data_IF_836949064571
#
_entry.id   IF_836949064571
#
_cell.length_a   1.000
_cell.length_b   1.000
_cell.length_c   1.000
_cell.angle_alpha   90.00
_cell.angle_beta   90.00
_cell.angle_gamma   90.00
#
_symmetry.space_group_name_H-M   'P 1'
#
loop_
_entity.id
_entity.type
_entity.pdbx_description
1 polymer ?
#
# COMPACT_ATOMS: atom_id res chain seq x y z
N UNK A 1 -10.02 0.95 8.75
CA UNK A 1 -10.28 0.91 7.33
C UNK A 1 -11.64 1.35 6.44
N UNK A 2 -12.64 1.05 7.04
CA UNK A 2 -14.04 1.39 6.54
C UNK A 2 -14.17 3.07 6.73
N UNK A 3 -14.06 3.45 7.49
CA UNK A 3 -14.14 5.20 8.01
C UNK A 3 -13.32 5.41 6.92
N UNK A 4 -11.57 5.18 7.34
CA UNK A 4 -10.56 6.16 6.27
C UNK A 4 -10.53 5.69 5.02
N UNK A 5 -11.32 4.95 4.37
CA UNK A 5 -11.61 4.42 2.49
C UNK A 5 -12.84 5.59 2.49
N UNK A 6 -14.08 5.74 3.15
CA UNK A 6 -15.25 6.57 2.81
C UNK A 6 -14.37 8.17 2.93
N UNK A 7 -13.41 8.22 3.63
CA UNK A 7 -12.50 9.53 3.45
C UNK A 7 -12.05 10.17 2.16
N UNK A 8 -11.55 9.26 1.60
CA UNK A 8 -11.29 8.99 0.33
C UNK A 8 -12.65 10.01 -0.78
N UNK A 9 -13.77 9.32 -0.59
CA UNK A 9 -14.94 9.74 -1.70
C UNK A 9 -14.78 11.49 -2.09
N UNK A 10 -14.65 11.56 -3.92
CA UNK A 10 -14.52 12.32 -4.02
C UNK A 10 -13.25 13.16 -4.53
N UNK A 11 -11.93 12.03 -3.97
CA UNK A 11 -10.37 12.55 -4.11
C UNK A 11 -10.37 11.87 -6.09
N UNK A 12 -9.92 12.87 -7.10
CA UNK A 12 -9.88 12.66 -7.86
C UNK A 12 -8.54 11.35 -8.38
N UNK A 13 -9.17 10.52 -9.45
CA UNK A 13 -8.17 9.58 -9.82
C UNK A 13 -7.41 10.04 -11.05
N UNK A 14 -6.01 9.97 -10.35
CA UNK A 14 -4.89 10.29 -11.58
C UNK A 14 -3.99 8.81 -11.33
N UNK A 15 -3.66 8.42 -12.63
CA UNK A 15 -2.86 6.99 -12.73
C UNK A 15 -1.03 7.67 -12.43
N UNK A 16 -0.45 7.31 -12.20
CA UNK A 16 1.52 7.29 -11.86
C UNK A 16 1.67 8.54 -11.18
N UNK A 17 1.06 8.75 -9.69
CA UNK A 17 1.76 9.87 -9.16
C UNK A 17 2.81 9.46 -8.19
N UNK A 18 3.32 8.26 -8.54
CA UNK A 18 4.57 8.39 -7.67
C UNK A 18 5.76 7.87 -8.59
N UNK A 19 5.02 8.54 -9.86
CA UNK A 19 6.05 8.34 -11.32
C UNK A 19 6.86 9.69 -10.82
N UNK A 20 7.39 10.45 -9.82
CA UNK A 20 7.91 11.83 -9.92
C UNK A 20 9.61 11.76 -9.51
N UNK A 21 10.13 11.75 -10.59
CA UNK A 21 12.06 12.42 -10.31
C UNK A 21 12.60 11.56 -11.29
N UNK A 22 13.76 11.00 -10.90
CA UNK A 22 14.83 9.72 -11.32
C UNK A 22 14.88 9.18 -10.07
N UNK A 23 15.23 9.38 -8.89
CA UNK A 23 15.58 8.16 -7.64
C UNK A 23 13.97 7.94 -7.06
N UNK A 24 13.66 6.70 -6.75
CA UNK A 24 12.64 5.91 -6.40
C UNK A 24 12.73 6.36 -4.58
N UNK A 25 11.46 7.37 -4.42
CA UNK A 25 11.39 7.82 -2.80
C UNK A 25 10.03 7.02 -2.55
N UNK A 26 9.80 7.83 -1.12
CA UNK A 26 8.77 7.71 -0.42
C UNK A 26 7.23 8.84 -0.78
N UNK A 27 6.57 8.92 -1.99
CA UNK A 27 6.02 9.74 -2.28
C UNK A 27 4.21 9.30 -1.77
N UNK A 28 4.39 10.65 -1.22
CA UNK A 28 2.52 10.98 -0.74
C UNK A 28 1.83 12.14 -1.36
N UNK A 29 0.90 11.58 -1.77
CA UNK A 29 0.08 12.30 -2.85
C UNK A 29 -1.51 11.91 -2.75
N UNK A 30 -2.05 12.34 -0.94
CA UNK A 30 -3.59 11.41 -0.87
C UNK A 30 -4.52 13.09 -1.42
N UNK A 31 -4.40 13.92 -2.21
CA UNK A 31 -5.17 14.34 -3.06
C UNK A 31 -5.05 13.66 -4.79
N UNK A 32 -4.84 12.89 -5.10
CA UNK A 32 -4.55 12.26 -6.56
C UNK A 32 -4.01 11.04 -5.96
N UNK A 33 -5.13 9.93 -6.27
CA UNK A 33 -4.93 8.37 -6.22
C UNK A 33 -5.30 7.79 -7.52
N UNK A 34 -4.77 6.70 -7.56
CA UNK A 34 -4.97 5.61 -8.15
C UNK A 34 -5.69 4.41 -7.28
N UNK A 35 -5.73 3.06 -8.12
CA UNK A 35 -6.14 1.84 -7.53
C UNK A 35 -5.60 1.47 -6.14
N UNK A 36 -4.14 1.61 -6.21
CA UNK A 36 -3.19 1.07 -5.79
C UNK A 36 -2.71 1.63 -4.23
N UNK A 37 -2.58 3.04 -4.18
CA UNK A 37 -1.89 4.36 -3.63
C UNK A 37 -3.37 4.08 -2.56
N UNK A 38 -4.78 4.36 -3.21
CA UNK A 38 -6.00 4.78 -2.46
C UNK A 38 -5.78 3.50 -1.25
N UNK A 39 -5.60 2.27 -1.19
CA UNK A 39 -5.98 0.59 -0.70
C UNK A 39 -4.64 1.09 0.18
N UNK A 40 -3.57 1.39 -0.23
CA UNK A 40 -1.85 1.13 0.66
C UNK A 40 -2.65 2.81 1.55
N UNK A 41 -2.69 4.33 0.96
CA UNK A 41 -3.11 5.27 2.14
C UNK A 41 -3.97 4.81 3.10
N UNK A 42 -4.94 4.02 3.01
CA UNK A 42 -6.17 3.27 3.44
C UNK A 42 -6.00 2.62 4.88
N UNK A 43 -5.14 1.60 4.71
CA UNK A 43 -4.11 0.18 5.11
C UNK A 43 -3.33 1.29 6.17
N UNK A 44 -2.62 1.95 5.58
CA UNK A 44 -1.69 2.93 6.19
C UNK A 44 -2.06 3.87 7.25
N UNK A 45 -2.97 4.45 7.22
CA UNK A 45 -3.92 5.36 8.52
C UNK A 45 -4.15 4.14 8.98
N UNK A 46 -5.11 2.97 8.60
CA UNK A 46 -6.08 2.39 9.54
C UNK A 46 -4.90 1.83 10.62
N UNK A 47 -3.76 1.46 10.21
CA UNK A 47 -2.36 1.10 10.86
C UNK A 47 -2.02 2.01 12.20
N UNK A 48 -2.36 3.07 11.90
CA UNK A 48 -1.96 4.36 13.14
C UNK A 48 -2.74 3.92 14.44
N UNK A 49 -2.15 4.29 15.69
CA UNK A 49 -2.27 4.67 17.01
C UNK A 49 -2.85 5.85 16.82
N UNK A 50 -4.57 5.82 17.67
CA UNK A 50 -5.44 6.73 17.80
C UNK A 50 -4.41 8.01 18.92
N UNK A 51 -3.21 8.41 19.01
CA UNK A 51 -2.63 9.27 19.70
C UNK A 51 -2.19 10.45 18.74
N UNK A 52 -1.72 11.74 19.65
CA UNK A 52 -1.81 13.08 18.74
C UNK A 52 -1.37 13.47 16.88
N UNK A 53 -1.91 14.28 16.51
CA UNK A 53 -1.77 14.66 15.17
C UNK A 53 0.10 14.62 14.49
N UNK A 54 1.00 14.75 15.24
CA UNK A 54 2.02 14.92 14.80
C UNK A 54 3.14 13.13 15.01
N UNK A 55 2.53 12.76 15.32
CA UNK A 55 3.14 11.37 15.83
C UNK A 55 2.06 10.36 14.63
N UNK A 56 0.82 10.77 14.45
CA UNK A 56 0.13 10.19 13.59
C UNK A 56 0.74 9.90 12.04
N UNK A 57 1.35 11.41 11.74
CA UNK A 57 1.84 11.54 9.94
C UNK A 57 3.07 10.34 10.52
N UNK A 58 4.52 10.81 10.68
CA UNK A 58 5.36 9.80 10.78
C UNK A 58 4.82 8.27 11.17
N UNK A 59 3.84 8.20 12.15
CA UNK A 59 3.56 7.04 12.05
C UNK A 59 3.01 6.01 10.74
N UNK A 60 2.13 7.08 9.38
CA UNK A 60 1.74 6.79 8.37
C UNK A 60 2.46 6.67 7.37
N UNK A 61 3.61 7.61 7.71
CA UNK A 61 4.37 7.25 6.52
C UNK A 61 5.34 6.06 6.89
N UNK A 62 6.06 5.60 8.21
CA UNK A 62 6.44 4.90 8.10
C UNK A 62 4.87 3.21 7.68
N UNK A 63 4.66 3.16 8.50
CA UNK A 63 3.81 2.10 8.15
C UNK A 63 3.52 2.30 6.41
N UNK A 64 3.01 3.14 5.76
CA UNK A 64 3.20 3.27 3.82
C UNK A 64 4.47 2.74 3.69
N UNK A 65 5.66 2.96 4.10
CA UNK A 65 6.82 2.59 3.86
C UNK A 65 7.01 0.95 3.87
N UNK A 66 6.58 0.47 4.64
CA UNK A 66 6.06 -0.89 5.21
C UNK A 66 5.64 -1.59 4.22
N UNK A 67 3.99 -0.75 3.98
CA UNK A 67 3.52 -1.59 3.04
C UNK A 67 3.85 -1.49 1.72
N UNK A 68 4.56 -0.73 0.96
CA UNK A 68 4.37 -0.13 -0.18
C UNK A 68 5.86 -0.72 -1.15
N UNK A 69 6.76 -1.29 -0.17
CA UNK A 69 7.93 -1.65 -0.65
C UNK A 69 8.49 -3.01 0.24
N UNK A 70 9.11 -3.78 -0.55
CA UNK A 70 9.76 -4.99 -0.47
C UNK A 70 9.99 -4.80 1.30
N UNK A 71 10.16 -5.96 2.36
CA UNK A 71 10.86 -5.95 3.38
C UNK A 71 10.48 -4.30 4.08
N UNK A 72 10.09 -3.00 3.61
CA UNK A 72 9.50 -2.25 4.01
C UNK A 72 10.98 -1.11 3.48
N UNK A 73 12.14 -1.72 2.80
CA UNK A 73 13.44 -1.03 1.91
C UNK A 73 13.09 -0.60 0.81
N UNK A 74 13.52 0.63 0.36
CA UNK A 74 13.42 1.35 -0.52
C UNK A 74 14.74 1.37 -1.19
N UNK A 75 14.82 0.59 -2.39
CA UNK A 75 16.31 0.18 -3.26
C UNK A 75 16.22 0.23 -4.48
N UNK A 76 15.78 1.45 -5.22
CA UNK A 76 15.31 1.99 -6.25
C UNK A 76 14.09 1.56 -6.69
N UNK A 77 13.63 1.38 -8.06
CA UNK A 77 12.39 1.05 -8.63
C UNK A 77 11.94 0.25 -7.89
N UNK A 78 12.58 -1.07 -8.40
CA UNK A 78 12.21 -2.56 -8.22
C UNK A 78 12.38 -3.09 -7.06
N UNK A 79 12.40 -2.05 -5.91
CA UNK A 79 12.09 -2.49 -4.55
C UNK A 79 10.66 -2.31 -3.95
N UNK A 80 10.05 -1.55 -4.62
CA UNK A 80 8.30 -1.16 -4.88
C UNK A 80 7.35 -2.76 -5.22
N UNK A 81 6.73 -2.94 -4.44
CA UNK A 81 5.98 -4.04 -4.78
C UNK A 81 4.76 -3.63 -6.12
N UNK A 82 5.69 -4.12 -7.64
CA UNK A 82 4.37 -3.68 -8.67
C UNK A 82 3.34 -4.47 -9.11
N UNK A 83 3.60 -5.70 -8.68
CA UNK A 83 2.90 -6.78 -8.65
C UNK A 83 1.82 -7.19 -7.60
N UNK A 84 0.77 -6.93 -7.51
CA UNK A 84 -0.33 -7.69 -6.22
C UNK A 84 -0.44 -8.30 -5.76
N UNK A 85 0.13 -9.62 -6.65
CA UNK A 85 0.32 -10.49 -5.98
C UNK A 85 1.77 -10.56 -5.11
N UNK A 86 2.82 -9.82 -5.72
CA UNK A 86 3.80 -9.70 -4.92
C UNK A 86 3.47 -8.89 -3.25
N UNK A 87 2.74 -7.94 -3.48
CA UNK A 87 2.14 -6.75 -3.10
C UNK A 87 1.58 -7.72 -1.44
N UNK A 88 0.76 -8.69 -1.60
CA UNK A 88 0.22 -9.83 -1.18
C UNK A 88 1.24 -10.01 -0.06
N UNK A 89 1.85 -11.14 -1.04
CA UNK A 89 2.94 -11.91 -0.12
C UNK A 89 3.75 -11.20 0.93
N UNK A 90 3.90 -9.82 0.48
CA UNK A 90 5.06 -9.10 1.37
C UNK A 90 4.55 -9.16 2.27
N UNK A 91 2.91 -8.46 2.59
CA UNK A 91 1.89 -8.21 3.39
C UNK A 91 1.76 -8.62 4.21
N UNK A 92 1.35 -10.32 4.05
CA UNK A 92 1.48 -11.68 5.05
C UNK A 92 2.30 -11.33 5.43
N UNK A 93 3.36 -11.90 4.57
CA UNK A 93 4.91 -11.99 5.29
C UNK A 93 5.07 -11.10 6.61
N UNK A 94 5.07 -9.85 6.44
CA UNK A 94 5.36 -8.57 7.33
C UNK A 94 3.75 -8.75 8.35
N UNK A 95 3.00 -9.80 8.38
CA UNK A 95 1.96 -9.99 9.82
C UNK A 95 0.77 -8.52 9.11
N UNK A 96 0.41 -7.45 8.04
CA UNK A 96 0.02 -6.62 8.00
C UNK A 96 -1.02 -6.92 7.44
N UNK A 97 -1.46 -8.03 6.56
CA UNK A 97 -2.80 -8.29 6.28
C UNK A 97 -2.63 -9.92 6.40
N UNK A 98 -4.01 -10.58 6.37
CA UNK A 98 -4.51 -12.01 5.83
C UNK A 98 -4.81 -12.23 4.77
N UNK A 99 -4.59 -13.51 4.38
CA UNK A 99 -5.49 -13.99 2.96
C UNK A 99 -6.53 -14.34 3.33
N UNK A 100 -7.73 -14.29 3.27
CA UNK A 100 -8.96 -14.64 3.66
C UNK A 100 -9.00 -15.88 2.65
N UNK A 101 -8.68 -15.47 1.37
CA UNK A 101 -9.57 -16.58 0.39
C UNK A 101 -8.90 -17.88 0.28
N UNK A 102 -7.45 -17.97 0.93
CA UNK A 102 -6.30 -19.63 1.08
C UNK A 102 -7.37 -19.78 2.24
N UNK A 103 -8.14 -19.43 3.59
CA UNK A 103 -8.34 -20.52 4.07
C UNK A 103 -10.05 -20.48 4.09
N UNK A 104 -10.79 -20.17 2.73
CA UNK A 104 -12.15 -20.19 2.50
C UNK A 104 -12.69 -20.61 1.14
N UNK A 105 -11.37 -20.25 0.64
CA UNK A 105 -11.83 -20.82 -1.36
C UNK A 105 -11.25 -22.07 -1.45
N UNK A 106 -11.82 -22.94 -1.93
CA UNK A 106 -10.96 -24.77 -2.85
C UNK A 106 -10.32 -23.88 -4.31
N UNK A 107 -10.71 -23.05 -4.86
CA UNK A 107 -10.27 -22.50 -5.97
C UNK A 107 -9.16 -21.74 -6.05
N UNK A 108 -8.13 -22.00 -6.77
CA UNK A 108 -6.83 -21.84 -7.13
C UNK A 108 -6.47 -21.60 -8.49
N UNK A 109 -5.31 -20.75 -8.58
CA UNK A 109 -4.89 -20.33 -10.21
C UNK A 109 -3.46 -20.09 -10.31
N UNK A 110 -2.65 -20.65 -10.89
CA UNK A 110 -0.92 -20.78 -11.08
C UNK A 110 -0.77 -19.46 -11.77
N UNK A 111 0.01 -18.92 -10.95
CA UNK A 111 -0.33 -17.03 -11.74
C UNK A 111 1.32 -17.63 -12.68
N UNK A 112 1.47 -16.67 -13.65
CA UNK A 112 2.21 -16.14 -14.77
C UNK A 112 2.22 -15.03 -15.25
N UNK A 113 3.37 -14.63 -14.54
CA UNK A 113 3.52 -13.08 -14.44
C UNK A 113 4.93 -13.01 -15.51
N UNK A 114 4.36 -11.69 -16.72
CA UNK A 114 5.43 -11.95 -17.67
C UNK A 114 5.27 -10.20 -18.29
N UNK A 115 4.48 -9.65 -17.66
CA UNK A 115 3.83 -8.46 -18.69
C UNK A 115 4.73 -7.52 -18.72
#
# INVERSE_FOLDING_TARGET
MLENGLSFLGVPYVAGTLEVGEEETLVVNREQVDCTTFVEYVLAMSLCSSQRDEMQEEEFRKNLLLIRYRDGKIDGYTSRLHYMSDWINDNVRKGIIEDMTAGNSSFTITLSLAF
#
